data_IF_028346090179
#
_entry.id   IF_028346090179
#
_cell.length_a   1.000
_cell.length_b   1.000
_cell.length_c   1.000
_cell.angle_alpha   90.00
_cell.angle_beta   90.00
_cell.angle_gamma   90.00
#
_symmetry.space_group_name_H-M   'P 1'
#
loop_
_entity.id
_entity.type
_entity.pdbx_description
1 polymer ?
#
# COMPACT_ATOMS: atom_id res chain seq x y z
N UNK A 1 18.90 -1.15 -3.82
CA UNK A 1 18.97 -1.69 -2.60
C UNK A 1 20.02 -3.19 -3.72
N UNK A 2 21.39 -3.55 -3.28
CA UNK A 2 21.68 -4.74 -3.92
C UNK A 2 20.97 -5.85 -3.74
N UNK A 3 20.87 -6.94 -5.15
CA UNK A 3 19.99 -8.15 -4.80
C UNK A 3 20.21 -9.07 -3.72
N UNK A 4 21.57 -9.16 -3.37
CA UNK A 4 21.84 -10.09 -2.05
C UNK A 4 20.83 -9.29 -0.75
N UNK A 5 21.17 -8.29 -0.65
CA UNK A 5 19.91 -7.49 0.37
C UNK A 5 18.53 -7.58 0.24
N UNK A 6 17.85 -7.74 -0.90
CA UNK A 6 16.69 -7.85 -1.16
C UNK A 6 16.39 -8.77 -0.48
N UNK A 7 16.83 -10.29 -0.47
CA UNK A 7 17.03 -11.55 -0.58
C UNK A 7 16.70 -11.63 1.25
N UNK A 8 17.25 -10.40 2.33
CA UNK A 8 16.97 -10.70 3.50
C UNK A 8 15.46 -9.88 4.01
N UNK A 9 14.75 -9.26 2.89
CA UNK A 9 13.38 -8.71 2.80
C UNK A 9 12.40 -10.09 3.46
N UNK A 10 12.67 -10.12 4.53
CA UNK A 10 11.32 -11.37 5.80
C UNK A 10 10.27 -11.05 5.31
N UNK A 11 9.38 -9.39 5.85
CA UNK A 11 9.19 -9.34 5.82
C UNK A 11 7.73 -8.64 4.41
N UNK A 12 7.42 -9.26 3.29
CA UNK A 12 6.62 -8.52 2.16
C UNK A 12 5.22 -8.68 2.20
N UNK A 13 4.54 -7.17 1.79
CA UNK A 13 3.32 -7.99 2.07
C UNK A 13 2.38 -7.08 1.08
N UNK A 14 1.51 -7.09 0.46
CA UNK A 14 0.77 -6.33 -0.51
C UNK A 14 -0.39 -6.30 0.06
N UNK A 15 -0.91 -4.66 0.52
CA UNK A 15 -1.98 -4.40 0.60
C UNK A 15 -2.67 -4.07 -0.92
N UNK A 16 -4.01 -4.46 -0.58
CA UNK A 16 -4.67 -4.23 -1.63
C UNK A 16 -6.34 -3.37 -0.83
N UNK A 17 -6.83 -2.08 -1.76
CA UNK A 17 -7.69 -1.40 -1.30
C UNK A 17 -8.37 -1.54 -2.61
N UNK A 18 -10.41 -1.53 -1.80
CA UNK A 18 -10.79 -1.04 -3.16
C UNK A 18 -11.99 -0.07 -1.88
N UNK A 19 -12.32 1.16 -2.81
CA UNK A 19 -12.34 2.31 -2.33
C UNK A 19 -14.29 2.52 -2.61
N UNK A 20 -15.02 2.04 -1.18
CA UNK A 20 -16.19 1.72 -1.41
C UNK A 20 -16.60 3.64 -0.59
N UNK A 21 -17.61 4.30 -1.34
CA UNK A 21 -19.05 5.05 -0.49
C UNK A 21 -17.89 6.54 -0.40
N UNK A 22 -16.67 6.42 -0.58
CA UNK A 22 -15.34 7.62 -0.08
C UNK A 22 -15.31 8.52 -1.25
N UNK A 23 -15.00 9.81 -1.28
CA UNK A 23 -14.30 10.72 -2.16
C UNK A 23 -13.16 10.24 -2.66
N UNK A 24 -12.59 9.24 -4.11
CA UNK A 24 -11.66 8.68 -4.03
C UNK A 24 -10.31 10.00 -3.98
N UNK A 25 -10.53 11.05 -4.42
CA UNK A 25 -9.71 11.83 -4.54
C UNK A 25 -8.49 12.18 -2.81
N UNK A 26 -10.30 12.53 -2.15
CA UNK A 26 -9.57 12.44 -0.86
C UNK A 26 -9.24 11.75 -0.08
N UNK A 27 -9.11 10.37 -0.50
CA UNK A 27 -8.22 9.00 -0.14
C UNK A 27 -7.31 8.72 -0.63
N UNK A 28 -7.52 9.18 -1.67
CA UNK A 28 -6.05 8.71 -2.77
C UNK A 28 -4.73 9.17 -2.83
N UNK A 29 -5.46 10.69 -2.59
CA UNK A 29 -3.94 11.82 -2.78
C UNK A 29 -3.32 11.68 -1.73
N UNK A 30 -3.55 11.87 -0.63
CA UNK A 30 -2.66 11.56 1.10
C UNK A 30 -2.13 10.41 0.89
N UNK A 31 -3.20 9.16 0.42
CA UNK A 31 -2.27 8.08 0.51
C UNK A 31 -0.96 7.84 -0.60
N UNK A 32 -1.12 7.86 -1.79
CA UNK A 32 -0.03 8.08 -2.66
C UNK A 32 1.02 9.04 -2.08
N UNK A 33 0.73 10.18 -1.56
CA UNK A 33 1.88 10.99 -0.79
C UNK A 33 2.71 10.56 -0.01
N UNK A 34 1.91 9.64 0.96
CA UNK A 34 2.87 9.09 2.04
C UNK A 34 3.36 8.25 1.57
N UNK A 35 3.07 6.95 0.63
CA UNK A 35 3.77 5.57 -0.76
C UNK A 35 5.06 6.11 -1.03
N UNK A 36 5.01 7.62 -1.45
CA UNK A 36 6.12 8.03 -2.35
C UNK A 36 7.23 8.49 -0.89
N UNK A 37 6.51 8.89 -0.07
CA UNK A 37 7.78 9.33 1.00
C UNK A 37 8.62 7.99 0.92
N UNK A 38 7.89 6.67 1.41
CA UNK A 38 8.17 5.53 1.68
C UNK A 38 8.63 4.55 0.22
N UNK A 39 8.86 5.06 -0.87
CA UNK A 39 9.85 4.54 -1.87
C UNK A 39 11.48 4.67 -1.68
N UNK A 40 11.29 6.00 -1.43
CA UNK A 40 12.95 6.33 -0.31
C UNK A 40 13.13 5.20 0.23
N UNK A 41 12.68 5.07 0.98
CA UNK A 41 13.10 3.99 2.56
C UNK A 41 13.05 4.28 3.59
N UNK A 42 12.22 4.55 4.42
CA UNK A 42 12.18 5.36 6.17
C UNK A 42 12.51 4.32 7.06
N UNK A 43 13.02 4.49 7.98
CA UNK A 43 13.70 3.97 9.14
C UNK A 43 12.53 4.56 9.90
N UNK A 44 11.86 2.98 10.69
CA UNK A 44 10.46 3.51 11.18
C UNK A 44 10.11 2.44 12.60
N UNK A 45 9.90 3.10 13.81
CA UNK A 45 9.83 2.71 14.99
C UNK A 45 8.51 1.70 15.11
N UNK A 46 8.94 0.25 15.04
CA UNK A 46 7.55 -0.90 15.12
C UNK A 46 7.83 -1.71 16.41
N UNK A 47 7.32 -1.34 17.46
CA UNK A 47 6.71 -2.57 18.41
C UNK A 47 8.64 -2.52 18.87
N UNK A 48 9.00 -1.01 19.83
CA UNK A 48 10.43 -0.64 20.14
C UNK A 48 11.50 -0.95 19.19
N UNK A 49 11.20 -1.61 18.00
CA UNK A 49 12.53 -1.79 17.01
C UNK A 49 12.31 -1.11 15.94
N UNK A 50 13.49 -0.88 15.70
CA UNK A 50 13.93 0.11 14.20
C UNK A 50 14.16 -0.82 12.77
N UNK A 51 12.67 -1.16 11.92
CA UNK A 51 12.43 -1.54 10.89
C UNK A 51 13.24 -0.58 9.87
N UNK A 52 14.07 -0.84 8.83
CA UNK A 52 13.89 -0.29 7.63
C UNK A 52 12.28 -0.64 6.38
N UNK A 53 11.28 0.42 6.32
CA UNK A 53 10.41 0.02 5.62
C UNK A 53 10.37 0.94 4.02
N UNK A 54 9.88 0.26 3.39
CA UNK A 54 10.10 0.83 1.73
C UNK A 54 9.02 0.15 1.07
N UNK A 55 8.37 1.19 0.42
CA UNK A 55 6.83 0.91 0.10
C UNK A 55 6.93 0.94 -1.73
N UNK A 56 6.26 0.36 -2.05
CA UNK A 56 6.01 0.79 -4.13
C UNK A 56 4.79 0.94 -4.17
N UNK A 57 4.15 1.92 -5.04
CA UNK A 57 3.46 1.41 -5.78
C UNK A 57 3.02 0.75 -6.97
N UNK A 58 2.26 0.14 -7.12
CA UNK A 58 1.79 -0.38 -8.23
C UNK A 58 -0.03 -0.40 -8.83
N UNK A 59 0.18 -0.41 -9.78
CA UNK A 59 -1.44 -0.43 -10.56
C UNK A 59 -2.20 -2.10 -11.02
N UNK A 60 -2.79 -2.70 -10.22
CA UNK A 60 -3.13 -3.74 -10.28
C UNK A 60 -4.23 -4.26 -10.85
N UNK A 61 -5.01 -4.22 -11.96
CA UNK A 61 -6.14 -4.70 -12.30
C UNK A 61 -6.16 -5.71 -11.82
N UNK A 62 -7.67 -6.16 -11.02
CA UNK A 62 -7.92 -6.81 -10.44
C UNK A 62 -9.52 -7.33 -11.22
N UNK A 63 -9.96 -8.52 -11.46
CA UNK A 63 -11.38 -8.52 -11.91
C UNK A 63 -12.04 -8.60 -10.58
N UNK A 64 -12.69 -7.56 -10.29
CA UNK A 64 -13.44 -7.96 -9.08
C UNK A 64 -14.68 -8.46 -9.18
N UNK A 65 -15.03 -9.65 -7.92
CA UNK A 65 -16.16 -10.29 -7.62
C UNK A 65 -17.48 -9.83 -8.31
N UNK A 66 -18.08 -10.03 -9.48
CA UNK A 66 -19.86 -9.45 -9.54
C UNK A 66 -20.41 -9.23 -8.01
N UNK A 67 -21.16 -8.04 -7.77
CA UNK A 67 -21.79 -7.62 -6.69
C UNK A 67 -20.69 -6.31 -5.79
N UNK A 68 -20.03 -6.18 -5.81
CA UNK A 68 -19.16 -5.03 -5.72
C UNK A 68 -19.61 -3.74 -5.95
N UNK A 69 -20.11 -3.68 -7.20
CA UNK A 69 -20.71 -2.67 -7.41
C UNK A 69 -22.16 -2.46 -6.93
N UNK A 70 -22.83 -3.30 -5.84
CA UNK A 70 -24.34 -2.99 -4.82
C UNK A 70 -23.45 -2.48 -3.72
N UNK A 71 -22.17 -2.72 -3.41
CA UNK A 71 -21.59 -1.89 -2.59
C UNK A 71 -21.86 -0.37 -2.15
N UNK A 72 -22.97 -0.02 -1.29
CA UNK A 72 -23.16 1.14 -0.54
C UNK A 72 -24.79 1.53 -1.68
N UNK A 73 -25.37 1.25 -2.09
CA UNK A 73 -26.56 1.46 -3.08
C UNK A 73 -28.04 0.88 -2.29
N UNK A 74 -28.29 1.33 -1.65
CA UNK A 74 -29.55 1.71 -0.94
C UNK A 74 -30.40 2.21 -1.46
#
# INVERSE_FOLDING_TARGET
MPTHQRKLIKNHFVLGFVPFGGNFDKFMLPFISEMKELENSKIMTVQKQNAWVVAGLDVVTADLPQDNDLAGVL
#
